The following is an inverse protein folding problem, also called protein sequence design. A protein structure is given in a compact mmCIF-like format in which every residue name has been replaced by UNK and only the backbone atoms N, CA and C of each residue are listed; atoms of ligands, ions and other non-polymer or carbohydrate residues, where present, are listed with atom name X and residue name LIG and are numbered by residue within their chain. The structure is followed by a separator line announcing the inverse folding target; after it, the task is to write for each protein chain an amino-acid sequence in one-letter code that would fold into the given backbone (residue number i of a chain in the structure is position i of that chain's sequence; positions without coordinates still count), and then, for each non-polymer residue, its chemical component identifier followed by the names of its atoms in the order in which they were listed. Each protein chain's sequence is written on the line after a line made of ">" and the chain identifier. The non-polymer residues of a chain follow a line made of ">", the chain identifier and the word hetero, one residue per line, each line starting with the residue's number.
data_IF_477593743215
#
_entry.id   IF_477593743215
#
_cell.length_a   1.000
_cell.length_b   1.000
_cell.length_c   1.000
_cell.angle_alpha   90.00
_cell.angle_beta   90.00
_cell.angle_gamma   90.00
#
_symmetry.space_group_name_H-M   'P 1'
#
loop_
_entity.id
_entity.type
_entity.pdbx_description
1 polymer ?
#
# COMPACT_ATOMS: atom_id res chain seq x y z
N UNK A 1 4.24 -19.13 35.19
CA UNK A 1 4.82 -18.73 33.36
C UNK A 1 3.39 -19.31 32.41
N UNK A 2 2.54 -18.67 33.59
CA UNK A 2 0.94 -18.67 32.93
C UNK A 2 0.90 -17.02 32.05
N UNK A 3 1.95 -16.47 32.68
CA UNK A 3 1.96 -14.75 32.29
C UNK A 3 3.10 -15.12 30.59
N UNK A 4 3.83 -16.20 30.43
CA UNK A 4 5.00 -16.56 28.84
C UNK A 4 3.40 -17.08 28.30
N UNK A 5 2.44 -18.08 28.52
CA UNK A 5 1.56 -18.37 27.33
C UNK A 5 0.38 -17.03 27.31
N UNK A 6 0.26 -16.38 28.10
CA UNK A 6 -0.84 -15.16 28.00
C UNK A 6 0.25 -14.28 27.00
N UNK A 7 1.42 -13.88 27.15
CA UNK A 7 2.10 -13.26 26.19
C UNK A 7 2.45 -13.59 24.87
N UNK A 8 1.87 -14.81 24.50
CA UNK A 8 2.47 -15.54 23.11
C UNK A 8 0.72 -15.28 22.32
N UNK A 9 -0.17 -15.57 23.21
CA UNK A 9 -1.44 -15.87 22.91
C UNK A 9 -1.80 -13.63 22.84
N UNK A 10 -1.31 -12.86 23.69
CA UNK A 10 -1.61 -11.45 23.46
C UNK A 10 -0.73 -11.06 22.64
N UNK A 11 0.83 -11.52 21.89
CA UNK A 11 1.08 -11.25 20.84
C UNK A 11 0.33 -11.02 19.74
N UNK A 12 -0.08 -12.49 19.52
CA UNK A 12 -0.90 -12.69 18.10
C UNK A 12 -2.40 -11.81 17.75
N UNK A 13 -2.91 -11.65 19.08
CA UNK A 13 -4.40 -10.97 19.40
C UNK A 13 -3.86 -9.32 19.64
N UNK A 14 -2.62 -9.06 20.05
CA UNK A 14 -2.13 -7.91 20.14
C UNK A 14 -1.55 -7.46 18.95
N UNK A 15 -0.91 -7.87 17.84
CA UNK A 15 -0.70 -7.54 16.61
C UNK A 15 -2.20 -7.11 15.85
N UNK A 16 -3.21 -7.65 16.30
CA UNK A 16 -4.47 -7.58 15.86
C UNK A 16 -4.92 -6.48 16.52
N UNK A 17 -4.67 -6.03 17.76
CA UNK A 17 -5.15 -5.48 18.39
C UNK A 17 -4.35 -3.43 18.41
N UNK A 18 -3.05 -4.32 18.38
CA UNK A 18 -2.57 -2.51 18.04
C UNK A 18 -2.17 -2.11 16.75
N UNK A 19 -2.51 -2.48 15.69
CA UNK A 19 -2.95 -2.12 14.78
C UNK A 19 -4.42 -1.15 15.35
N UNK A 20 -3.71 -0.15 16.34
CA UNK A 20 -5.21 0.48 16.69
C UNK A 20 -5.49 1.90 15.27
N UNK A 21 -6.80 2.27 15.97
CA UNK A 21 -6.93 3.53 15.14
C UNK A 21 -5.98 4.42 14.90
N UNK A 22 -5.52 4.61 15.35
CA UNK A 22 -4.07 5.83 15.00
C UNK A 22 -3.06 5.48 14.18
N UNK A 23 -2.72 3.57 13.79
CA UNK A 23 -2.11 3.51 13.18
C UNK A 23 -2.94 3.11 11.89
N UNK A 24 -4.19 3.17 11.82
CA UNK A 24 -5.08 3.02 10.30
C UNK A 24 -5.35 4.62 10.14
N UNK A 25 -5.59 5.32 10.93
CA UNK A 25 -5.13 7.00 10.36
C UNK A 25 -3.67 7.13 9.51
N UNK A 26 -2.93 7.05 10.08
CA UNK A 26 -1.72 6.71 9.45
C UNK A 26 -1.19 6.88 8.24
N UNK A 27 -1.85 4.96 7.72
CA UNK A 27 -1.92 4.61 6.77
C UNK A 27 -2.90 5.06 5.60
N UNK A 28 -3.58 5.37 6.16
CA UNK A 28 -5.09 6.43 5.41
C UNK A 28 -4.58 7.53 4.85
N UNK A 29 -3.79 8.23 5.77
CA UNK A 29 -3.20 9.46 5.39
C UNK A 29 -1.92 9.47 4.08
N UNK A 30 -1.01 8.40 4.61
CA UNK A 30 -0.45 7.89 3.42
C UNK A 30 -1.03 7.18 2.10
N UNK A 31 -1.98 6.66 1.66
CA UNK A 31 -2.34 6.04 1.13
C UNK A 31 -2.77 7.37 0.04
N UNK A 32 -3.78 8.66 1.23
CA UNK A 32 -4.52 9.39 0.11
C UNK A 32 -3.32 10.13 -0.23
N UNK A 33 -2.32 10.41 0.53
CA UNK A 33 -1.06 11.26 -0.36
C UNK A 33 -0.47 10.45 -1.44
N UNK A 34 -0.45 9.19 -1.35
CA UNK A 34 0.26 8.42 -2.55
C UNK A 34 -0.92 8.11 -3.88
N UNK A 35 -1.88 8.12 -3.25
CA UNK A 35 -2.92 8.25 -4.54
C UNK A 35 -3.49 9.59 -4.86
N UNK A 36 -3.12 10.78 -4.33
CA UNK A 36 -3.20 12.08 -4.98
C UNK A 36 -1.61 12.38 -5.59
N UNK A 37 -0.73 11.97 -5.23
CA UNK A 37 0.50 11.94 -6.43
C UNK A 37 1.42 12.44 -5.52
N UNK A 38 1.13 13.03 -4.09
CA UNK A 38 1.66 13.91 -3.10
C UNK A 38 2.66 13.87 -2.05
N UNK A 39 4.05 13.50 -3.18
CA UNK A 39 4.91 12.91 -2.88
C UNK A 39 5.45 13.58 -2.04
N UNK A 40 5.51 15.23 -1.23
CA UNK A 40 5.96 15.97 -0.05
C UNK A 40 5.19 15.74 1.72
N UNK A 41 3.77 15.65 1.04
CA UNK A 41 3.26 14.79 2.39
C UNK A 41 3.35 13.44 2.36
N UNK A 42 3.82 13.02 2.00
CA UNK A 42 3.96 11.56 1.52
C UNK A 42 5.14 10.80 2.74
N UNK A 43 6.23 11.87 2.25
CA UNK A 43 7.22 11.80 2.94
C UNK A 43 7.36 12.14 4.34
N UNK A 44 6.89 13.34 4.37
CA UNK A 44 5.99 13.62 5.87
C UNK A 44 5.63 12.79 6.66
N UNK A 45 4.46 11.96 6.06
CA UNK A 45 4.18 11.28 6.69
C UNK A 45 4.97 9.62 7.17
N UNK A 46 6.14 9.71 6.59
CA UNK A 46 7.14 8.76 6.59
C UNK A 46 8.20 9.43 7.42
N UNK A 47 8.32 10.94 8.16
CA UNK A 47 9.15 11.11 8.70
C UNK A 47 8.58 11.43 10.25
N UNK A 48 7.32 11.39 10.07
CA UNK A 48 6.36 11.24 11.08
C UNK A 48 6.42 9.90 12.19
N UNK A 49 6.64 8.26 11.21
CA UNK A 49 6.93 7.30 11.71
C UNK A 49 7.92 7.31 12.49
N UNK A 50 9.11 7.82 11.45
CA UNK A 50 10.90 7.63 12.19
C UNK A 50 11.11 8.35 13.17
N UNK A 51 10.40 10.05 13.79
CA UNK A 51 10.53 10.70 14.52
C UNK A 51 9.86 9.76 16.14
N UNK A 52 8.39 9.11 15.58
CA UNK A 52 7.74 8.33 17.03
C UNK A 52 8.71 6.99 16.86
N UNK A 53 10.05 6.69 16.88
CA UNK A 53 10.50 5.77 16.99
C UNK A 53 10.13 4.57 16.50
N UNK A 54 8.95 4.33 15.69
CA UNK A 54 8.60 3.01 15.30
C UNK A 54 10.03 2.29 14.31
N UNK A 55 9.88 0.84 14.51
CA UNK A 55 10.90 -0.05 13.60
C UNK A 55 9.94 0.02 11.92
N UNK A 56 10.55 0.24 10.89
CA UNK A 56 10.50 0.76 10.06
C UNK A 56 9.72 -0.64 9.28
N UNK A 57 10.39 -1.36 9.39
CA UNK A 57 10.37 -3.21 8.80
C UNK A 57 9.12 -3.25 9.44
N UNK A 58 8.43 -3.24 10.58
CA UNK A 58 7.51 -3.85 10.75
C UNK A 58 6.52 -2.77 10.42
N UNK A 59 6.57 -1.66 10.15
CA UNK A 59 5.80 -0.32 9.44
C UNK A 59 5.58 -0.82 8.07
N UNK A 60 6.20 -1.49 7.42
CA UNK A 60 5.93 -1.78 6.04
C UNK A 60 5.20 -3.13 6.15
N UNK A 61 5.10 -4.19 7.11
CA UNK A 61 4.27 -5.26 7.14
C UNK A 61 3.25 -4.85 7.11
N UNK A 62 3.01 -4.12 8.13
CA UNK A 62 1.23 -3.78 9.07
C UNK A 62 0.99 -2.88 7.97
N UNK A 63 1.43 -2.09 6.88
CA UNK A 63 1.06 -1.82 5.81
C UNK A 63 0.62 -2.08 4.82
N UNK A 64 1.38 -3.46 4.39
CA UNK A 64 1.07 -4.21 3.65
C UNK A 64 -0.35 -5.24 3.45
N UNK A 65 -0.30 -5.02 5.00
CA UNK A 65 -1.33 -6.29 5.40
C UNK A 65 -2.98 -5.26 5.53
N UNK A 66 -2.24 -3.95 6.08
CA UNK A 66 -3.72 -3.22 5.55
C UNK A 66 -4.33 -3.43 4.27
N UNK A 67 -3.17 -2.97 3.26
CA UNK A 67 -3.83 -2.79 1.94
C UNK A 67 -4.38 -4.23 1.42
N UNK A 68 -3.69 -5.49 1.74
CA UNK A 68 -4.52 -6.48 1.70
C UNK A 68 -5.68 -6.72 2.43
N UNK A 69 -5.60 -6.08 3.45
CA UNK A 69 -7.14 -6.12 4.07
C UNK A 69 -7.96 -5.51 2.85
N UNK A 70 -8.08 -4.21 2.15
CA UNK A 70 -8.75 -3.40 1.45
C UNK A 70 -8.96 -4.45 0.40
N UNK A 71 -7.91 -5.07 -0.28
CA UNK A 71 -8.44 -5.98 -1.60
C UNK A 71 -8.86 -7.43 -1.37
N UNK A 72 -9.09 -7.92 0.20
CA UNK A 72 -10.06 -8.81 0.69
C UNK A 72 -11.22 -8.21 0.80
N UNK A 73 -11.42 -6.97 1.48
CA UNK A 73 -12.94 -6.03 1.56
C UNK A 73 -13.56 -6.00 0.23
N UNK A 74 -12.42 -5.89 -0.71
CA UNK A 74 -13.20 -5.07 -2.39
C UNK A 74 -13.50 -6.58 -2.94
N UNK A 75 -13.10 -7.34 -2.79
CA UNK A 75 -13.47 -8.84 -3.93
C UNK A 75 -14.17 -9.88 -3.02
N UNK A 76 -14.55 -9.60 -1.73
CA UNK A 76 -15.22 -10.57 -0.81
C UNK A 76 -16.53 -9.53 -0.69
N UNK A 77 -17.68 -10.19 -0.99
CA UNK A 77 -19.03 -9.23 -1.36
C UNK A 77 -19.39 -9.90 0.23
N UNK A 78 -18.76 -10.72 0.93
CA UNK A 78 -19.39 -11.32 1.95
C UNK A 78 -19.03 -10.68 3.52
N UNK A 79 -20.04 -9.80 3.73
CA UNK A 79 -19.47 -9.36 5.51
C UNK A 79 -18.56 -9.42 6.48
N UNK A 80 -17.66 -8.45 6.41
CA UNK A 80 -16.59 -8.37 7.21
C UNK A 80 -16.33 -9.57 8.76
N UNK A 81 -16.85 -10.48 8.58
CA UNK A 81 -16.97 -11.69 9.89
C UNK A 81 -15.30 -12.02 9.71
N UNK A 82 -14.73 -12.26 8.68
CA UNK A 82 -13.50 -12.79 8.49
C UNK A 82 -12.22 -11.88 8.92
N UNK A 83 -12.56 -10.61 8.97
CA UNK A 83 -11.27 -9.84 9.53
C UNK A 83 -11.60 -9.34 11.17
N UNK A 84 -10.66 -10.06 11.92
CA UNK A 84 -10.57 -9.62 13.38
C UNK A 84 -10.47 -8.30 13.50
N UNK A 85 -11.37 -7.03 13.16
CA UNK A 85 -11.30 -5.56 13.17
C UNK A 85 -12.58 -5.36 13.93
N UNK A 86 -12.46 -4.22 14.72
CA UNK A 86 -13.61 -3.57 15.10
C UNK A 86 -14.31 -3.08 13.80
N UNK A 87 -16.16 -2.65 14.22
CA UNK A 87 -16.99 -2.28 13.20
C UNK A 87 -16.45 -1.08 12.50
N UNK A 88 -15.52 0.21 13.31
CA UNK A 88 -15.47 1.23 12.51
C UNK A 88 -14.13 1.48 12.03
N UNK A 89 -13.16 0.75 12.48
CA UNK A 89 -11.51 0.07 11.05
C UNK A 89 -12.61 -0.15 10.18
N UNK A 90 -13.43 -1.45 10.23
CA UNK A 90 -13.81 -2.20 8.81
C UNK A 90 -14.44 -0.95 7.93
N UNK A 91 -15.30 -0.22 8.77
CA UNK A 91 -16.23 0.82 7.71
C UNK A 91 -15.07 1.77 7.30
N UNK A 92 -14.19 2.06 8.06
CA UNK A 92 -12.51 3.00 7.45
C UNK A 92 -12.00 2.45 6.22
N UNK A 93 -11.54 0.79 5.54
CA UNK A 93 -11.41 0.27 4.97
C UNK A 93 -12.19 -0.31 3.99
N UNK A 94 -13.87 -0.15 3.79
CA UNK A 94 -14.62 -0.25 3.33
C UNK A 94 -14.87 1.21 1.92
N UNK A 95 -14.30 2.39 3.13
CA UNK A 95 -15.00 3.48 2.58
C UNK A 95 -13.70 3.66 1.40
N UNK A 96 -12.28 3.22 1.74
CA UNK A 96 -11.10 3.03 0.68
C UNK A 96 -11.51 2.30 -0.11
N UNK A 97 -11.91 1.21 -0.27
CA UNK A 97 -11.88 0.27 -0.86
C UNK A 97 -12.56 0.19 -2.03
N UNK A 98 -13.74 1.34 -1.85
CA UNK A 98 -14.60 1.66 -2.87
C UNK A 98 -14.16 2.89 -4.08
N UNK A 99 -12.97 3.46 -3.16
CA UNK A 99 -12.58 4.66 -4.01
C UNK A 99 -10.84 3.90 -5.21
N UNK A 100 -10.55 2.85 -4.36
CA UNK A 100 -9.46 2.07 -4.86
C UNK A 100 -9.98 1.33 -5.63
N UNK A 101 -9.24 1.10 -7.46
CA UNK A 101 -9.26 0.14 -8.11
C UNK A 101 -8.43 -1.42 -7.60
N UNK A 102 -9.00 -2.44 -8.00
CA UNK A 102 -8.16 -3.64 -7.83
C UNK A 102 -7.14 -3.40 -8.15
N UNK A 103 -6.34 -3.25 -8.98
CA UNK A 103 -5.06 -3.08 -10.15
C UNK A 103 -3.89 -2.36 -9.38
N UNK A 104 -4.96 -1.10 -8.37
CA UNK A 104 -3.64 -0.25 -7.92
C UNK A 104 -3.69 -0.58 -6.54
N UNK A 105 -4.51 -1.25 -5.59
CA UNK A 105 -4.03 -2.02 -4.60
C UNK A 105 -3.15 -3.13 -4.89
N UNK A 106 -3.08 -3.86 -6.05
CA UNK A 106 -2.28 -5.35 -5.80
C UNK A 106 -0.86 -4.96 -6.18
N UNK A 107 -0.78 -3.70 -6.97
CA UNK A 107 0.13 -2.57 -7.09
C UNK A 107 1.22 -2.34 -6.12
N UNK A 108 0.19 -1.56 -5.22
CA UNK A 108 1.37 -1.04 -4.17
C UNK A 108 1.30 -2.47 -3.14
N UNK A 109 0.41 -3.25 -2.88
CA UNK A 109 0.87 -4.80 -2.36
C UNK A 109 2.08 -5.15 -2.63
N UNK A 110 2.05 -5.45 -4.41
CA UNK A 110 3.88 -5.96 -4.77
C UNK A 110 4.73 -5.11 -3.97
N UNK A 111 4.92 -4.00 -4.33
CA UNK A 111 5.90 -2.63 -4.03
C UNK A 111 6.50 -3.19 -2.71
N UNK A 112 5.08 -3.01 -1.85
CA UNK A 112 5.33 -2.55 -0.58
C UNK A 112 5.78 -4.18 -0.13
N UNK A 113 5.21 -4.97 -0.72
CA UNK A 113 5.76 -6.67 -0.59
C UNK A 113 7.23 -6.90 -1.03
N UNK A 114 7.72 -6.43 -2.06
CA UNK A 114 9.04 -6.25 -2.10
C UNK A 114 10.12 -5.40 -1.12
N UNK A 115 9.45 -4.10 -0.61
CA UNK A 115 10.10 -3.19 0.35
C UNK A 115 10.31 -3.84 1.66
N UNK A 116 9.32 -4.70 1.81
CA UNK A 116 9.38 -5.69 3.15
C UNK A 116 10.59 -6.77 2.83
N UNK A 117 10.65 -7.38 1.90
CA UNK A 117 12.03 -8.28 1.89
C UNK A 117 13.22 -7.62 1.70
N UNK A 118 13.65 -6.19 1.28
CA UNK A 118 14.85 -5.62 0.91
C UNK A 118 14.95 -4.81 2.95
N UNK A 119 14.02 -4.06 2.90
CA UNK A 119 14.32 -3.16 4.25
C UNK A 119 14.73 -4.51 5.71
N UNK A 120 14.34 -5.65 5.09
CA UNK A 120 14.72 -6.33 6.22
C UNK A 120 16.44 -6.83 6.56
N UNK A 121 17.01 -6.74 5.24
CA UNK A 121 18.16 -6.68 5.52
C UNK A 121 19.15 -4.88 5.07
N UNK A 122 18.70 -4.24 5.08
CA UNK A 122 19.15 -2.87 4.76
C UNK A 122 19.26 -2.56 5.67
N UNK A 123 20.90 -1.18 5.78
CA UNK A 123 21.15 -0.74 6.74
C UNK A 123 20.71 0.63 6.53
N UNK A 124 20.22 1.08 5.80
CA UNK A 124 19.43 2.51 5.61
C UNK A 124 18.11 1.90 5.13
N UNK A 125 17.20 1.93 6.00
CA UNK A 125 15.96 1.24 6.15
C UNK A 125 14.89 2.70 5.61
N UNK A 126 15.53 3.65 6.20
CA UNK A 126 14.59 4.83 5.72
C UNK A 126 14.10 5.34 4.13
N UNK A 127 15.80 5.07 3.89
CA UNK A 127 15.73 5.28 2.41
C UNK A 127 14.87 4.60 1.30
N UNK A 128 15.20 3.09 1.84
CA UNK A 128 14.31 2.01 1.10
C UNK A 128 13.03 2.25 1.22
N UNK A 129 12.25 2.87 2.47
CA UNK A 129 10.94 3.08 2.50
C UNK A 129 10.42 4.47 1.77
N UNK A 130 11.34 5.22 1.81
CA UNK A 130 11.15 6.75 0.80
C UNK A 130 11.37 6.25 -0.36
N UNK A 131 11.53 5.54 -0.89
CA UNK A 131 11.84 5.33 -2.41
C UNK A 131 10.82 4.30 -2.40
N UNK A 132 10.03 3.62 -2.02
CA UNK A 132 8.75 2.53 -2.17
C UNK A 132 7.83 4.01 -1.88
N UNK A 133 7.68 4.78 -1.37
CA UNK A 133 6.69 5.79 -1.30
C UNK A 133 6.50 6.66 -2.65
N UNK A 134 7.81 7.28 -2.73
CA UNK A 134 8.23 7.83 -4.28
C UNK A 134 7.69 6.88 -5.31
N UNK A 135 7.76 5.98 -5.41
CA UNK A 135 7.23 5.21 -6.61
C UNK A 135 6.06 4.62 -6.84
N UNK A 136 5.57 4.89 -5.35
CA UNK A 136 3.69 4.51 -5.10
C UNK A 136 3.47 5.62 -6.14
N UNK A 137 4.09 6.72 -5.49
CA UNK A 137 2.99 8.06 -5.82
C UNK A 137 4.06 8.68 -7.53
N UNK A 138 4.60 7.89 -7.84
CA UNK A 138 4.77 8.08 -9.41
C UNK A 138 5.49 7.34 -9.89
N UNK A 139 4.18 6.49 -10.50
CA UNK A 139 4.20 5.27 -11.30
C UNK A 139 5.24 5.63 -12.66
N UNK A 140 5.34 6.42 -13.28
CA UNK A 140 6.05 6.65 -14.13
C UNK A 140 7.75 6.19 -14.05
N UNK A 141 8.37 6.03 -12.56
CA UNK A 141 9.88 5.77 -11.99
C UNK A 141 9.25 4.35 -11.68
N UNK A 142 8.47 3.22 -12.37
CA UNK A 142 8.29 2.11 -12.21
C UNK A 142 9.14 1.25 -12.97
N UNK A 143 10.04 0.61 -12.81
CA UNK A 143 11.31 0.07 -14.11
C UNK A 143 11.07 -0.97 -14.15
N UNK A 144 9.46 -1.83 -13.84
CA UNK A 144 9.05 -2.80 -13.65
C UNK A 144 8.52 -3.60 -15.20
N UNK A 145 8.22 -5.06 -15.65
CA UNK A 145 7.60 -5.52 -17.11
C UNK A 145 6.06 -5.26 -16.59
N UNK A 146 5.49 -4.60 -15.90
CA UNK A 146 4.25 -4.52 -15.87
C UNK A 146 4.14 -3.57 -15.99
N UNK A 147 4.67 -2.55 -15.44
CA UNK A 147 4.60 -0.82 -15.99
C UNK A 147 5.06 -0.77 -17.58
N UNK A 148 5.98 -1.05 -17.85
CA UNK A 148 6.54 -1.60 -18.88
C UNK A 148 5.76 -2.03 -20.14
N UNK A 149 4.75 -2.92 -20.07
CA UNK A 149 3.49 -3.47 -20.84
C UNK A 149 2.00 -2.44 -20.60
N UNK A 150 1.94 -1.44 -19.91
CA UNK A 150 0.81 -0.53 -19.65
C UNK A 150 1.35 0.39 -20.55
N UNK A 151 2.66 0.75 -20.51
CA UNK A 151 2.96 2.09 -21.24
C UNK A 151 3.47 1.74 -22.57
N UNK A 152 3.47 0.08 -22.97
CA UNK A 152 3.34 -0.17 -24.25
C UNK A 152 2.09 -0.19 -25.22
N UNK A 153 0.71 -0.73 -24.00
CA UNK A 153 -0.64 -0.49 -24.34
C UNK A 153 -0.69 0.97 -24.47
N UNK A 154 -0.63 1.40 -24.15
CA UNK A 154 -0.98 2.57 -23.73
C UNK A 154 -0.16 3.61 -25.41
N UNK A 155 0.68 3.16 -25.59
CA UNK A 155 1.54 3.71 -26.57
C UNK A 155 0.69 3.07 -28.08
N UNK A 156 0.25 1.64 -27.99
CA UNK A 156 -0.04 0.96 -29.28
C UNK A 156 -1.60 1.66 -29.08
N UNK A 157 -2.61 2.14 -28.43
CA UNK A 157 -3.84 2.84 -28.25
C UNK A 157 -3.73 3.87 -29.18
N UNK A 158 -2.68 4.80 -28.66
CA UNK A 158 -2.40 6.26 -29.11
C UNK A 158 -1.79 6.13 -30.81
N UNK A 159 -1.11 4.86 -30.99
CA UNK A 159 -1.35 4.37 -32.25
C UNK A 159 -1.78 4.35 -33.27
N UNK A 160 -2.83 3.86 -32.84
CA UNK A 160 -4.44 3.17 -33.16
C UNK A 160 -4.99 4.20 -33.48
N UNK A 161 -5.72 5.24 -32.59
CA UNK A 161 -5.85 6.48 -32.72
C UNK A 161 -5.09 7.47 -33.66
N UNK A 162 -4.06 7.90 -33.94
CA UNK A 162 -3.41 8.51 -35.02
C UNK A 162 -3.48 7.73 -36.27
N UNK A 163 -3.37 6.57 -36.37
CA UNK A 163 -4.14 5.54 -37.53
C UNK A 163 -5.54 5.77 -37.69
N UNK A 164 -6.26 5.77 -37.37
CA UNK A 164 -7.60 5.65 -37.03
C UNK A 164 -7.84 7.25 -37.61
N UNK A 165 -7.08 8.77 -36.89
CA UNK A 165 -7.48 10.00 -37.20
C UNK A 165 -6.98 9.99 -38.57
N UNK A 166 -6.53 9.01 -39.49
CA UNK A 166 -6.20 9.64 -40.96
C UNK A 166 -5.18 10.33 -41.55
N UNK A 167 -4.32 9.63 -40.68
CA UNK A 167 -2.81 10.54 -40.58
C UNK A 167 -2.22 9.83 -41.68
N UNK A 168 -2.29 9.76 -42.86
CA UNK A 168 -1.32 9.34 -44.13
C UNK A 168 -0.01 10.19 -43.79
N UNK A 169 0.84 8.58 -43.41
CA UNK A 169 2.31 8.69 -43.70
C UNK A 169 2.44 8.07 -45.11
N UNK A 170 2.55 8.89 -45.96
CA UNK A 170 2.89 8.71 -47.21
C UNK A 170 4.82 8.93 -47.43
#
# INVERSE_FOLDING_TARGET
>A
CVAFNLGQKLTYDNVLETIGAVDIDTFARLLKCVLEGDVENAIDVVDEVVWQGRELGRFVNEFTWFLRNILVVKLSAAEGDRLDMTKENLQRIKDIAEVMDESTIIRYINVFSDTAARIKYSTQKRIVLEMAVIKLCRPQMEVDTTSLIERVRMLEDKLEKLLDGGIQIT
#
